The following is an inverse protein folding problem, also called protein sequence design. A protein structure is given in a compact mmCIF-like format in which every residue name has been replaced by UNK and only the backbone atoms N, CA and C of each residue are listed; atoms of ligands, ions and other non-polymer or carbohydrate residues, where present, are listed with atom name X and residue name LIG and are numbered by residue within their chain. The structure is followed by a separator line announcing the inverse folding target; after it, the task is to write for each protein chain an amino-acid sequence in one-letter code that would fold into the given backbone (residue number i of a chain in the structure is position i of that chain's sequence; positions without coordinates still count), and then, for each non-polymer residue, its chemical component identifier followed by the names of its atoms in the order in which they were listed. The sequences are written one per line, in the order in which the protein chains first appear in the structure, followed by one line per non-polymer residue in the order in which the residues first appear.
data_IF_355500597879
#
_entry.id   IF_355500597879
#
_cell.length_a   1.000
_cell.length_b   1.000
_cell.length_c   1.000
_cell.angle_alpha   90.00
_cell.angle_beta   90.00
_cell.angle_gamma   90.00
#
_symmetry.space_group_name_H-M   'P 1'
#
loop_
_entity.id
_entity.type
_entity.pdbx_description
1 polymer ?
#
# COMPACT_ATOMS: atom_id res chain seq x y z
N UNK A 1 -51.73 10.21 6.43
CA UNK A 1 -50.63 9.29 5.86
C UNK A 1 -49.12 9.77 5.55
N UNK A 2 -48.78 10.57 5.32
CA UNK A 2 -47.25 11.36 5.46
C UNK A 2 -46.56 10.93 7.07
N UNK A 3 -47.51 10.99 8.15
CA UNK A 3 -46.79 10.39 9.27
C UNK A 3 -46.53 9.57 9.48
N UNK A 4 -47.20 8.74 9.07
CA UNK A 4 -46.80 7.36 9.03
C UNK A 4 -45.89 6.62 8.27
N UNK A 5 -45.47 7.34 7.15
CA UNK A 5 -44.26 7.02 6.34
C UNK A 5 -42.80 7.03 7.09
N UNK A 6 -42.76 8.72 7.92
CA UNK A 6 -42.12 8.91 8.45
C UNK A 6 -41.75 7.92 9.85
N UNK A 7 -42.05 7.59 10.54
CA UNK A 7 -42.49 6.32 11.55
C UNK A 7 -41.72 5.41 11.00
N UNK A 8 -41.99 4.62 9.42
CA UNK A 8 -41.49 3.67 9.21
C UNK A 8 -39.78 3.91 8.31
N UNK A 9 -39.91 4.71 8.13
CA UNK A 9 -38.14 4.92 7.75
C UNK A 9 -37.31 5.14 9.23
N UNK A 10 -37.96 5.77 10.26
CA UNK A 10 -37.10 6.13 11.63
C UNK A 10 -36.90 4.74 12.02
N UNK A 11 -37.92 3.38 11.74
CA UNK A 11 -38.16 2.30 12.45
C UNK A 11 -36.96 1.31 11.83
N UNK A 12 -36.32 1.75 10.26
CA UNK A 12 -35.46 0.97 9.41
C UNK A 12 -34.05 1.05 9.78
N UNK A 13 -33.89 2.03 10.24
CA UNK A 13 -32.22 2.58 10.96
C UNK A 13 -31.60 0.91 11.84
N UNK A 14 -31.73 -0.16 11.10
CA UNK A 14 -31.11 -1.24 11.50
C UNK A 14 -30.39 -0.78 12.15
N UNK A 15 -30.27 -1.57 13.90
CA UNK A 15 -29.44 -1.41 15.16
C UNK A 15 -28.40 -1.93 14.37
N UNK A 16 -27.47 -0.77 14.59
CA UNK A 16 -25.89 -1.62 14.58
C UNK A 16 -25.38 -3.33 15.74
N UNK A 17 -25.44 -3.97 14.98
CA UNK A 17 -24.68 -5.04 16.07
C UNK A 17 -24.21 -4.63 17.24
N UNK A 18 -23.35 -5.27 17.96
CA UNK A 18 -22.23 -5.11 18.62
C UNK A 18 -20.70 -5.12 18.20
N UNK A 19 -20.59 -5.60 16.90
CA UNK A 19 -19.70 -5.94 15.89
C UNK A 19 -19.29 -4.91 14.99
N UNK A 20 -20.34 -4.60 14.56
CA UNK A 20 -20.31 -3.25 13.73
C UNK A 20 -20.20 -1.94 14.47
N UNK A 21 -20.06 -2.15 15.50
CA UNK A 21 -19.75 -1.05 16.39
C UNK A 21 -18.45 -1.19 16.56
N UNK A 22 -18.04 -2.09 16.95
CA UNK A 22 -16.84 -2.41 16.82
C UNK A 22 -16.06 -2.19 16.24
N UNK A 23 -16.14 -1.99 15.08
CA UNK A 23 -15.67 -2.28 13.57
C UNK A 23 -15.74 -0.57 13.28
N UNK A 24 -16.68 -0.13 13.55
CA UNK A 24 -16.96 1.54 13.36
C UNK A 24 -15.59 2.46 14.32
N UNK A 25 -16.20 1.73 15.71
CA UNK A 25 -14.82 2.36 17.03
C UNK A 25 -13.38 2.35 16.07
N UNK A 26 -13.18 1.03 15.68
CA UNK A 26 -11.57 0.45 15.24
C UNK A 26 -11.34 1.37 14.21
N UNK A 27 -12.61 1.70 13.12
CA UNK A 27 -11.82 2.62 11.77
C UNK A 27 -11.66 3.64 12.32
N UNK A 28 -12.52 4.65 13.10
CA UNK A 28 -12.61 6.19 13.49
C UNK A 28 -10.93 6.10 14.77
N UNK A 29 -10.23 5.57 15.26
CA UNK A 29 -9.48 4.92 15.84
C UNK A 29 -8.40 4.84 15.23
N UNK A 30 -8.33 4.01 14.09
CA UNK A 30 -6.79 3.93 13.20
C UNK A 30 -6.85 5.05 12.44
N UNK A 31 -8.00 5.94 11.89
CA UNK A 31 -7.60 7.14 11.22
C UNK A 31 -6.70 8.15 12.03
N UNK A 32 -7.70 8.50 13.32
CA UNK A 32 -7.19 9.55 14.06
C UNK A 32 -5.72 8.95 14.38
N UNK A 33 -5.22 7.83 14.70
CA UNK A 33 -4.15 7.20 14.91
C UNK A 33 -3.10 7.42 13.73
N UNK A 34 -3.52 7.30 12.12
CA UNK A 34 -2.51 8.10 10.96
C UNK A 34 -2.11 9.24 11.32
N UNK A 35 -3.03 10.40 11.84
CA UNK A 35 -2.54 11.91 11.90
C UNK A 35 -1.95 12.27 12.84
N UNK A 36 -1.94 11.54 14.46
CA UNK A 36 -1.26 11.83 15.43
C UNK A 36 -0.12 11.37 15.00
N UNK A 37 -0.12 10.07 14.76
CA UNK A 37 1.34 9.44 14.20
C UNK A 37 2.47 10.32 12.72
N UNK A 38 1.29 10.86 12.13
CA UNK A 38 2.28 11.63 10.72
C UNK A 38 2.40 13.06 11.52
N UNK A 39 1.79 13.83 12.38
CA UNK A 39 1.88 14.95 13.22
C UNK A 39 3.39 15.24 14.29
N UNK A 40 2.79 14.19 15.02
CA UNK A 40 4.00 14.02 16.03
C UNK A 40 4.79 13.11 15.93
N UNK A 41 5.00 12.11 14.91
CA UNK A 41 5.96 10.89 15.05
C UNK A 41 5.19 9.55 16.51
N UNK A 42 6.19 8.51 15.69
CA UNK A 42 5.50 7.26 16.79
C UNK A 42 5.87 7.32 17.72
N UNK A 43 6.98 8.16 18.49
CA UNK A 43 7.42 7.48 19.75
C UNK A 43 6.89 8.96 20.65
N UNK A 44 6.69 9.91 20.29
CA UNK A 44 5.97 10.87 21.12
C UNK A 44 4.21 10.83 21.12
N UNK A 45 3.89 9.80 20.59
CA UNK A 45 2.12 9.48 20.45
C UNK A 45 2.00 8.33 21.41
N UNK A 46 1.25 8.72 22.29
CA UNK A 46 0.64 7.89 23.46
C UNK A 46 -1.15 7.18 22.93
N UNK A 47 -1.58 6.12 23.45
CA UNK A 47 -2.59 5.33 22.80
C UNK A 47 -3.51 6.87 23.86
N UNK A 48 -3.83 7.45 24.58
CA UNK A 48 -4.48 8.07 25.42
C UNK A 48 -4.30 9.35 24.29
N UNK A 49 -3.46 10.31 23.55
CA UNK A 49 -3.78 11.18 22.48
C UNK A 49 -4.31 10.87 21.30
N UNK A 50 -4.29 9.25 21.07
CA UNK A 50 -5.13 8.89 19.79
C UNK A 50 -6.43 9.02 20.32
N UNK A 51 -6.71 8.36 21.70
CA UNK A 51 -8.28 8.32 22.17
C UNK A 51 -9.13 9.63 22.27
N UNK A 52 -8.20 10.75 22.26
CA UNK A 52 -8.56 12.27 22.65
C UNK A 52 -8.58 12.40 21.10
N UNK A 53 -7.85 12.29 20.16
CA UNK A 53 -8.15 12.97 18.56
C UNK A 53 -9.18 12.18 18.13
N UNK A 54 -9.39 10.78 18.62
CA UNK A 54 -10.59 10.06 18.17
C UNK A 54 -11.73 10.70 18.44
N UNK A 55 -12.11 11.18 19.93
CA UNK A 55 -13.04 11.30 20.74
C UNK A 55 -13.39 9.91 21.29
N UNK A 56 -13.43 9.01 21.92
CA UNK A 56 -13.40 8.02 22.72
C UNK A 56 -12.61 7.85 23.78
N UNK A 57 -13.07 6.96 24.86
CA UNK A 57 -12.75 7.00 26.12
C UNK A 57 -11.08 5.88 25.69
N UNK A 58 -10.56 6.03 27.07
CA UNK A 58 -9.07 5.86 26.94
C UNK A 58 -9.94 3.74 26.96
N UNK A 59 -10.59 3.41 27.68
CA UNK A 59 -10.88 2.31 27.92
C UNK A 59 -11.20 1.68 26.19
N UNK A 60 -12.23 2.31 25.52
CA UNK A 60 -12.72 1.98 24.34
C UNK A 60 -11.59 2.27 23.16
N UNK A 61 -10.22 2.13 23.02
CA UNK A 61 -9.19 2.24 22.63
C UNK A 61 -8.31 1.07 23.09
N UNK A 62 -7.99 1.07 24.60
CA UNK A 62 -7.16 -0.57 24.92
C UNK A 62 -8.01 -1.77 24.76
N UNK A 63 -9.57 -1.53 24.61
CA UNK A 63 -10.23 -2.63 24.43
C UNK A 63 -10.12 -2.87 22.92
N UNK A 64 -9.99 -2.20 21.89
CA UNK A 64 -9.60 -2.63 20.45
C UNK A 64 -8.22 -2.76 20.03
N UNK A 65 -6.84 -2.00 20.80
CA UNK A 65 -5.79 -2.56 20.41
C UNK A 65 -4.94 -2.50 22.36
N UNK A 66 -4.18 -3.37 21.75
CA UNK A 66 -3.21 -3.87 23.23
C UNK A 66 -2.33 -2.82 22.99
N UNK A 67 -1.70 -2.31 22.76
CA UNK A 67 -0.37 -0.72 22.31
C UNK A 67 -0.62 0.09 21.08
N UNK A 68 0.23 0.47 20.88
CA UNK A 68 0.64 1.48 19.74
C UNK A 68 1.36 0.91 19.10
N UNK A 69 2.07 -0.15 19.06
CA UNK A 69 2.65 -0.80 18.00
C UNK A 69 1.94 -1.26 17.22
N UNK A 70 0.62 -2.25 18.12
CA UNK A 70 -0.49 -3.41 17.15
C UNK A 70 -1.18 -2.26 16.37
N UNK A 71 -1.43 -0.62 16.98
CA UNK A 71 -2.05 0.30 15.98
C UNK A 71 -1.25 0.67 14.71
N UNK A 72 0.04 0.98 15.03
CA UNK A 72 0.50 1.26 14.02
C UNK A 72 0.96 0.09 13.13
N UNK A 73 1.39 -0.73 12.84
CA UNK A 73 1.17 -1.97 12.34
C UNK A 73 0.02 -2.49 11.54
N UNK A 74 -0.99 -1.98 11.95
CA UNK A 74 -2.63 -2.39 11.32
C UNK A 74 -2.70 -1.16 10.10
N UNK A 75 -1.91 -0.10 10.54
CA UNK A 75 -2.24 1.36 9.70
C UNK A 75 -1.04 0.34 8.08
N UNK A 76 -0.55 0.21 8.94
CA UNK A 76 0.65 -0.54 7.58
C UNK A 76 -0.06 -2.02 6.32
N UNK A 77 -1.22 -2.62 7.60
CA UNK A 77 -1.78 -3.62 6.74
C UNK A 77 -2.78 -3.34 6.04
N UNK A 78 -3.89 -2.27 6.52
CA UNK A 78 -4.28 -1.55 5.88
C UNK A 78 -3.98 -1.37 4.11
N UNK A 79 -2.65 -0.45 4.29
CA UNK A 79 -2.71 0.63 3.17
C UNK A 79 -1.85 -0.39 2.06
N UNK A 80 -1.37 -1.84 2.57
CA UNK A 80 -0.72 -2.77 2.16
C UNK A 80 -1.73 -3.61 1.29
N UNK A 81 -3.21 -4.07 2.13
CA UNK A 81 -3.97 -4.54 1.44
C UNK A 81 -4.65 -3.84 0.33
N UNK A 82 -5.09 -2.37 0.25
CA UNK A 82 -5.40 -1.17 -1.16
C UNK A 82 -4.68 -1.23 -1.73
N UNK A 83 -3.01 -1.17 -1.67
CA UNK A 83 -2.18 -1.29 -2.79
C UNK A 83 -2.22 -2.79 -3.11
N UNK A 84 -2.63 -3.76 -2.74
CA UNK A 84 -2.49 -5.06 -3.42
C UNK A 84 -3.84 -5.17 -4.39
N UNK A 85 -4.69 -4.76 -3.48
CA UNK A 85 -6.20 -4.82 -4.53
C UNK A 85 -5.73 -3.90 -5.70
N UNK A 86 -5.44 -2.53 -5.71
CA UNK A 86 -5.32 -1.83 -6.69
C UNK A 86 -4.46 -2.20 -7.86
N UNK A 87 -3.59 -3.15 -7.40
CA UNK A 87 -2.38 -3.28 -8.37
C UNK A 87 -3.12 -4.82 -8.84
N UNK A 88 -3.89 -5.83 -8.03
CA UNK A 88 -4.78 -6.58 -9.21
C UNK A 88 -5.04 -5.93 -9.92
N UNK A 89 -6.26 -5.16 -9.80
CA UNK A 89 -7.71 -4.35 -10.40
C UNK A 89 -6.85 -3.68 -11.48
N UNK A 90 -5.49 -3.05 -11.71
CA UNK A 90 -5.68 -2.66 -13.01
C UNK A 90 -5.07 -4.10 -14.05
N UNK A 91 -4.60 -5.23 -13.61
CA UNK A 91 -4.00 -6.78 -14.29
C UNK A 91 -5.28 -7.02 -14.22
N UNK A 92 -6.21 -7.20 -13.79
CA UNK A 92 -7.75 -8.09 -13.95
C UNK A 92 -7.82 -8.77 -15.49
N UNK A 93 -7.92 -7.56 -16.16
CA UNK A 93 -8.82 -7.38 -17.46
C UNK A 93 -7.48 -7.59 -18.95
N UNK A 94 -6.44 -8.45 -18.41
CA UNK A 94 -5.10 -8.13 -19.42
C UNK A 94 -5.11 -9.21 -20.63
N UNK A 95 -4.71 -9.07 -21.23
CA UNK A 95 -4.87 -9.69 -21.97
C UNK A 95 -3.14 -10.05 -22.22
N UNK A 96 -2.75 -11.54 -22.28
CA UNK A 96 -1.30 -12.16 -21.57
C UNK A 96 -0.51 -11.83 -23.37
N UNK A 97 -0.69 -10.16 -23.90
CA UNK A 97 0.19 -9.82 -24.91
C UNK A 97 1.02 -9.01 -24.20
N UNK A 98 2.74 -9.03 -24.45
CA UNK A 98 3.67 -8.10 -23.99
C UNK A 98 3.42 -6.71 -24.22
N UNK A 99 2.87 -6.12 -24.97
CA UNK A 99 2.81 -4.57 -25.58
C UNK A 99 1.56 -3.96 -24.67
N UNK A 100 0.35 -5.09 -24.16
CA UNK A 100 -0.78 -4.83 -23.26
C UNK A 100 -0.30 -4.79 -22.09
N UNK A 101 0.79 -5.82 -21.75
CA UNK A 101 1.61 -5.75 -20.39
C UNK A 101 2.29 -4.51 -20.11
N UNK A 102 2.88 -4.20 -20.76
CA UNK A 102 3.82 -2.96 -20.80
C UNK A 102 3.26 -1.89 -20.63
N UNK A 103 2.39 -1.69 -20.90
CA UNK A 103 1.06 -0.31 -20.47
C UNK A 103 0.50 -0.36 -19.68
N UNK A 104 0.02 -1.54 -19.44
CA UNK A 104 -0.53 -1.67 -17.92
C UNK A 104 0.19 -1.56 -16.58
N UNK A 105 1.83 -2.12 -17.06
CA UNK A 105 2.74 -1.50 -15.83
C UNK A 105 3.07 -0.48 -15.92
N UNK A 106 3.37 0.37 -16.58
CA UNK A 106 3.31 1.99 -16.81
C UNK A 106 2.06 2.46 -16.27
N UNK A 107 0.99 1.72 -16.40
CA UNK A 107 -0.43 2.64 -15.71
C UNK A 107 -0.28 1.89 -14.14
N UNK A 108 0.07 1.01 -13.98
CA UNK A 108 0.42 0.54 -12.41
C UNK A 108 1.06 1.36 -11.70
N UNK A 109 2.44 1.43 -12.30
CA UNK A 109 3.35 2.64 -11.98
C UNK A 109 3.45 3.93 -11.15
N UNK A 110 2.35 4.02 -12.49
CA UNK A 110 2.01 5.53 -12.05
C UNK A 110 0.88 5.69 -11.32
N UNK A 111 0.08 5.12 -11.27
CA UNK A 111 -1.08 5.01 -9.76
C UNK A 111 -0.68 4.70 -9.21
N UNK A 112 0.70 3.69 -9.06
CA UNK A 112 1.68 3.77 -7.53
C UNK A 112 2.03 5.13 -6.76
N UNK A 113 2.86 5.67 -7.90
CA UNK A 113 3.84 7.00 -7.63
C UNK A 113 2.67 7.80 -7.06
N UNK A 114 1.45 8.28 -7.83
CA UNK A 114 0.89 9.65 -7.52
C UNK A 114 -0.29 9.31 -6.34
N UNK A 115 -0.25 7.77 -5.92
CA UNK A 115 -0.97 7.53 -4.33
C UNK A 115 0.11 7.91 -3.08
N UNK A 116 1.88 7.19 -3.49
CA UNK A 116 2.63 7.45 -2.50
C UNK A 116 3.34 9.41 -2.46
N UNK A 117 3.09 9.84 -3.79
CA UNK A 117 3.21 11.16 -3.35
C UNK A 117 1.84 12.26 -2.99
N UNK A 118 0.60 11.88 -3.46
CA UNK A 118 -0.53 12.76 -3.08
C UNK A 118 -0.91 12.75 -1.49
N UNK A 119 -0.40 11.73 -0.58
CA UNK A 119 -1.16 11.30 0.37
C UNK A 119 0.54 11.90 1.28
N UNK A 120 0.43 13.31 1.84
CA UNK A 120 1.50 13.52 2.81
C UNK A 120 1.25 12.98 4.38
N UNK A 121 0.57 12.46 4.87
CA UNK A 121 0.38 11.77 5.77
C UNK A 121 0.98 10.10 5.84
N UNK A 122 0.86 9.86 4.78
CA UNK A 122 1.21 8.10 4.52
C UNK A 122 2.38 8.19 4.65
N UNK A 123 2.98 9.44 3.67
CA UNK A 123 4.55 9.51 3.45
C UNK A 123 5.06 9.95 4.62
N UNK A 124 4.97 10.55 5.66
CA UNK A 124 5.12 10.92 7.09
C UNK A 124 5.00 9.65 7.71
N UNK A 125 3.99 8.61 7.91
CA UNK A 125 3.62 7.60 8.37
C UNK A 125 4.89 6.58 7.86
N UNK A 126 4.83 6.58 6.86
CA UNK A 126 6.11 5.63 6.15
C UNK A 126 7.80 5.83 6.63
N UNK A 127 7.84 6.93 6.57
CA UNK A 127 9.48 7.43 7.48
C UNK A 127 9.45 6.82 9.19
N UNK A 128 8.39 7.44 9.39
CA UNK A 128 8.04 6.44 10.85
C UNK A 128 8.66 5.32 10.42
N UNK A 129 7.55 4.56 9.84
CA UNK A 129 7.79 2.96 10.18
C UNK A 129 8.75 2.89 9.63
N UNK A 130 10.21 2.71 8.69
CA UNK A 130 11.19 3.08 8.40
C UNK A 130 12.13 3.34 9.64
N UNK A 131 12.03 4.31 10.31
CA UNK A 131 13.10 5.02 11.38
C UNK A 131 12.59 3.95 12.64
N UNK A 132 11.73 3.58 13.02
CA UNK A 132 11.28 2.64 14.00
C UNK A 132 12.07 1.30 13.89
N UNK A 133 11.63 0.79 12.42
CA UNK A 133 12.17 -0.75 12.14
C UNK A 133 13.67 -0.52 12.13
N UNK A 134 14.54 0.58 11.92
CA UNK A 134 15.70 0.51 12.01
C UNK A 134 16.37 0.62 13.19
N UNK A 135 15.41 0.71 14.25
CA UNK A 135 15.92 0.64 15.69
C UNK A 135 15.74 -0.39 16.75
N UNK A 136 14.23 -0.94 15.67
CA UNK A 136 13.60 -2.33 16.55
C UNK A 136 13.63 -3.65 15.81
N UNK A 137 14.48 -4.23 16.27
CA UNK A 137 14.39 -6.33 15.53
C UNK A 137 13.48 -6.58 15.26
N UNK A 138 11.78 -6.82 16.49
CA UNK A 138 11.13 -7.53 16.34
C UNK A 138 10.30 -6.28 15.58
N UNK A 139 10.14 -5.21 15.85
CA UNK A 139 9.47 -4.35 14.92
C UNK A 139 9.66 -4.35 13.42
N UNK A 140 10.99 -4.38 13.09
CA UNK A 140 11.69 -4.77 11.46
C UNK A 140 10.83 -5.90 11.21
N UNK A 141 11.29 -7.18 11.90
CA UNK A 141 10.37 -8.63 10.90
C UNK A 141 8.74 -8.44 11.32
N UNK A 142 7.99 -7.56 11.76
CA UNK A 142 6.80 -7.65 12.02
C UNK A 142 5.95 -6.71 10.39
N UNK A 143 7.15 -5.83 10.49
CA UNK A 143 6.83 -4.53 9.15
C UNK A 143 7.35 -5.28 7.97
N UNK A 144 8.32 -6.34 7.95
CA UNK A 144 8.73 -6.74 6.69
C UNK A 144 7.49 -7.91 6.01
N UNK A 145 7.26 -8.73 7.34
CA UNK A 145 6.17 -9.92 6.95
C UNK A 145 4.93 -9.01 6.23
N UNK A 146 4.64 -7.98 6.71
CA UNK A 146 3.45 -7.49 6.11
C UNK A 146 3.65 -6.83 4.81
N UNK A 147 5.08 -5.79 4.66
CA UNK A 147 5.26 -5.53 3.61
C UNK A 147 4.90 -6.96 2.21
N UNK A 148 5.93 -7.80 2.45
CA UNK A 148 5.31 -9.24 2.19
C UNK A 148 4.35 -9.64 0.93
N UNK A 149 3.49 -9.41 1.70
CA UNK A 149 2.02 -9.17 1.30
C UNK A 149 1.81 -8.35 0.19
N UNK A 150 2.37 -6.88 0.35
CA UNK A 150 2.01 -6.59 -0.82
C UNK A 150 3.27 -6.94 -2.01
N UNK A 151 4.26 -7.58 -1.49
CA UNK A 151 5.29 -7.76 -2.95
C UNK A 151 4.85 -9.07 -3.27
N UNK A 152 4.20 -9.89 -2.72
CA UNK A 152 3.85 -11.38 -3.18
C UNK A 152 2.29 -10.91 -3.95
N UNK A 153 1.90 -9.19 -4.13
CA UNK A 153 0.39 -9.47 -4.98
C UNK A 153 1.90 -8.92 -6.05
N UNK A 154 2.37 -8.13 -6.09
CA UNK A 154 3.72 -7.89 -7.41
C UNK A 154 3.97 -8.71 -7.97
N UNK A 155 4.56 -9.67 -7.22
CA UNK A 155 4.98 -11.13 -7.89
C UNK A 155 3.88 -12.02 -8.16
N UNK A 156 2.80 -12.60 -7.60
CA UNK A 156 1.93 -12.71 -8.59
C UNK A 156 1.52 -12.45 -10.37
N UNK A 157 1.64 -11.10 -10.08
CA UNK A 157 1.38 -10.14 -11.21
C UNK A 157 2.66 -10.42 -12.40
N UNK A 158 3.76 -10.60 -11.93
CA UNK A 158 5.38 -10.43 -12.39
C UNK A 158 5.11 -11.95 -12.99
N UNK A 159 4.86 -12.88 -11.68
CA UNK A 159 5.43 -14.55 -12.30
C UNK A 159 3.84 -14.87 -13.87
N UNK A 160 2.64 -14.15 -13.04
CA UNK A 160 2.01 -14.65 -14.67
C UNK A 160 2.03 -14.06 -15.83
N UNK A 161 2.90 -12.70 -15.94
CA UNK A 161 3.10 -12.21 -17.19
C UNK A 161 4.77 -12.45 -17.58
N UNK A 162 5.56 -12.47 -16.44
CA UNK A 162 6.94 -13.32 -17.66
C UNK A 162 7.51 -14.33 -17.76
N UNK A 163 6.14 -15.95 -16.73
CA UNK A 163 6.21 -16.82 -17.00
C UNK A 163 6.88 -17.47 -18.84
N UNK A 164 6.43 -17.22 -19.91
CA UNK A 164 7.11 -17.57 -21.25
C UNK A 164 7.93 -16.72 -21.87
N UNK A 165 8.68 -16.70 -20.99
CA UNK A 165 9.90 -15.58 -20.94
C UNK A 165 11.13 -15.88 -20.15
N UNK A 166 10.35 -16.31 -18.86
CA UNK A 166 11.71 -16.43 -17.74
C UNK A 166 13.11 -16.75 -17.96
N UNK A 167 13.28 -17.92 -18.79
CA UNK A 167 14.21 -18.29 -19.12
C UNK A 167 15.40 -17.79 -19.91
N UNK A 168 14.63 -16.49 -20.35
CA UNK A 168 15.57 -15.48 -21.05
C UNK A 168 16.21 -14.20 -19.99
N UNK A 169 15.22 -14.05 -19.07
CA UNK A 169 15.18 -12.68 -18.00
C UNK A 169 16.88 -13.17 -17.51
N UNK A 170 17.56 -14.38 -16.98
CA UNK A 170 18.53 -14.73 -16.14
C UNK A 170 18.25 -14.29 -14.86
N UNK A 171 16.96 -13.83 -14.46
CA UNK A 171 16.26 -13.38 -13.14
C UNK A 171 14.96 -14.36 -12.63
N UNK A 172 14.77 -14.77 -11.32
CA UNK A 172 13.70 -15.14 -10.75
C UNK A 172 12.77 -14.21 -10.78
N UNK A 173 11.38 -14.27 -11.05
CA UNK A 173 10.29 -13.41 -10.78
C UNK A 173 10.43 -12.77 -9.67
N UNK A 174 10.69 -13.58 -8.80
CA UNK A 174 10.81 -12.44 -7.06
C UNK A 174 11.70 -11.42 -7.02
N UNK A 175 12.88 -11.97 -7.72
CA UNK A 175 14.11 -10.81 -7.91
C UNK A 175 13.86 -9.39 -8.41
N UNK A 176 12.75 -9.92 -10.03
CA UNK A 176 12.46 -8.61 -10.44
C UNK A 176 11.30 -8.19 -9.92
N UNK A 177 10.03 -8.48 -8.99
CA UNK A 177 9.19 -8.00 -7.91
C UNK A 177 10.31 -7.15 -7.02
N UNK A 178 11.09 -7.30 -6.71
CA UNK A 178 12.60 -6.81 -5.37
C UNK A 178 12.86 -5.39 -5.93
N UNK A 179 13.31 -5.62 -7.60
CA UNK A 179 13.72 -4.74 -8.47
C UNK A 179 12.65 -3.70 -8.53
N UNK A 180 11.65 -4.12 -9.13
CA UNK A 180 10.64 -2.75 -9.44
C UNK A 180 10.09 -2.28 -8.24
N UNK A 181 9.84 -2.89 -6.91
CA UNK A 181 9.66 -2.32 -5.85
C UNK A 181 10.72 -1.46 -5.44
N UNK A 182 11.53 -1.63 -5.38
CA UNK A 182 13.05 -0.87 -5.16
C UNK A 182 13.18 0.16 -5.55
N UNK A 183 12.71 0.06 -7.20
CA UNK A 183 12.86 1.60 -8.17
C UNK A 183 11.99 2.34 -7.77
N UNK A 184 10.57 1.70 -7.82
CA UNK A 184 9.52 2.97 -7.08
C UNK A 184 9.31 3.51 -5.58
N UNK A 185 10.39 2.86 -4.78
CA UNK A 185 10.54 3.21 -3.47
C UNK A 185 11.69 4.33 -3.57
N UNK A 186 12.88 3.98 -3.98
CA UNK A 186 14.23 4.54 -4.34
C UNK A 186 13.36 5.65 -5.19
N UNK A 187 12.89 6.04 -6.37
CA UNK A 187 12.03 6.54 -6.51
C UNK A 187 11.08 8.20 -6.03
N UNK A 188 10.20 7.26 -5.42
CA UNK A 188 9.29 8.60 -4.30
C UNK A 188 10.21 8.74 -3.43
N UNK A 189 11.41 8.22 -2.51
CA UNK A 189 12.06 8.84 -1.67
C UNK A 189 12.64 9.94 -2.32
N UNK A 190 13.40 9.58 -3.45
CA UNK A 190 14.07 10.67 -4.33
C UNK A 190 13.39 11.94 -4.64
N UNK A 191 12.16 11.81 -5.11
CA UNK A 191 11.27 12.69 -5.29
C UNK A 191 10.60 13.56 -4.06
N UNK A 192 10.70 12.68 -2.63
CA UNK A 192 10.15 13.46 -1.53
C UNK A 192 11.72 14.46 -1.24
N UNK A 193 12.98 14.31 -1.25
CA UNK A 193 13.94 14.71 -1.04
C UNK A 193 14.06 16.10 -1.94
N UNK A 194 14.04 15.83 -3.15
CA UNK A 194 14.28 16.64 -4.43
C UNK A 194 13.38 17.58 -4.35
N UNK A 195 12.24 17.00 -5.40
CA UNK A 195 11.07 17.38 -5.38
C UNK A 195 10.68 17.13 -7.08
N UNK A 196 9.89 17.32 -7.59
CA UNK A 196 9.00 17.02 -8.89
C UNK A 196 10.11 17.30 -9.97
N UNK A 197 11.23 18.79 -9.67
CA UNK A 197 11.94 19.25 -11.15
C UNK A 197 13.24 18.25 -11.20
N UNK A 198 13.08 17.37 -10.04
CA UNK A 198 14.36 16.38 -10.03
C UNK A 198 13.77 15.30 -10.80
N UNK A 199 12.95 14.65 -10.30
CA UNK A 199 12.33 13.45 -10.21
C UNK A 199 10.97 13.81 -10.89
N UNK A 200 10.66 13.92 -11.89
CA UNK A 200 9.10 14.01 -12.54
C UNK A 200 8.36 12.45 -11.98
N UNK A 201 6.92 13.26 -11.96
CA UNK A 201 5.65 11.86 -11.65
C UNK A 201 6.22 10.95 -11.81
N UNK A 202 6.47 11.28 -13.54
CA UNK A 202 6.15 9.88 -14.13
C UNK A 202 7.43 9.45 -14.67
N UNK A 203 8.47 9.35 -13.76
CA UNK A 203 9.39 8.80 -14.41
C UNK A 203 9.80 7.46 -14.11
N UNK A 204 9.05 7.13 -12.90
CA UNK A 204 8.81 5.77 -12.61
C UNK A 204 7.94 4.99 -13.84
N UNK A 205 7.02 5.50 -14.22
CA UNK A 205 6.28 4.46 -14.95
C UNK A 205 7.20 4.70 -16.50
N UNK A 206 7.82 5.71 -16.57
CA UNK A 206 8.62 5.38 -18.05
C UNK A 206 9.73 4.84 -17.75
N UNK A 207 10.47 4.44 -16.44
CA UNK A 207 11.23 3.48 -16.52
C UNK A 207 11.24 1.95 -16.15
N UNK A 208 9.96 2.07 -15.86
CA UNK A 208 9.46 0.74 -16.10
C UNK A 208 8.82 0.04 -17.30
N UNK A 209 8.25 1.33 -18.14
CA UNK A 209 8.06 0.77 -19.40
C UNK A 209 9.52 0.37 -20.54
N UNK A 210 10.28 1.06 -20.03
CA UNK A 210 12.03 0.99 -20.69
C UNK A 210 12.45 -0.79 -20.37
N UNK A 211 12.43 -0.76 -18.57
CA UNK A 211 12.72 -2.29 -18.14
C UNK A 211 11.34 -3.88 -19.00
N UNK A 212 10.28 -3.08 -19.34
CA UNK A 212 9.36 -4.18 -19.79
C UNK A 212 9.68 -4.09 -21.62
N UNK A 213 10.06 -3.30 -22.13
CA UNK A 213 10.65 -3.39 -23.49
C UNK A 213 11.89 -3.91 -23.71
N UNK A 214 12.65 -3.41 -22.48
CA UNK A 214 14.04 -4.46 -22.73
C UNK A 214 13.48 -6.15 -22.34
N UNK A 215 12.95 -6.34 -21.78
CA UNK A 215 12.49 -7.44 -21.36
C UNK A 215 12.08 -8.82 -22.74
N UNK A 216 10.95 -7.37 -23.15
CA UNK A 216 10.56 -7.91 -24.54
C UNK A 216 11.15 -8.19 -25.92
N UNK A 217 12.23 -7.27 -25.96
CA UNK A 217 13.37 -7.27 -27.29
C UNK A 217 13.99 -8.12 -26.89
N UNK A 218 14.65 -8.52 -25.76
CA UNK A 218 15.64 -9.76 -25.43
C UNK A 218 14.82 -11.10 -25.45
N UNK A 219 13.30 -11.13 -25.10
CA UNK A 219 12.71 -12.52 -25.37
C UNK A 219 12.38 -12.85 -26.93
N UNK A 220 12.72 -11.73 -27.75
CA UNK A 220 12.44 -11.75 -29.24
C UNK A 220 13.63 -12.36 -30.02
N UNK A 221 14.93 -12.56 -28.98
CA UNK A 221 15.75 -12.60 -30.20
C UNK A 221 16.13 -14.17 -29.96
N UNK A 222 16.31 -15.26 -31.05
CA UNK A 222 16.10 -16.75 -31.27
C UNK A 222 17.43 -17.08 -30.87
N UNK A 223 17.15 -17.89 -30.06
CA UNK A 223 18.77 -18.52 -28.95
C UNK A 223 19.20 -17.75 -28.06
N UNK A 224 18.65 -16.79 -26.95
CA UNK A 224 18.98 -16.20 -26.19
C UNK A 224 18.72 -16.80 -24.82
N UNK A 225 20.06 -17.38 -24.78
CA UNK A 225 20.14 -17.84 -23.47
C UNK A 225 20.89 -17.54 -22.31
N UNK A 226 20.65 -17.37 -20.70
CA UNK A 226 20.67 -16.42 -20.13
C UNK A 226 22.53 -16.17 -19.99
#
# INVERSE_FOLDING_TARGET
MRKRIKLRERMKRKRKTQAERREETREQVLAAAARVFAERGFHATSLEAIAEEAGFSRGAVYYNFADKEQLFLELLDRRCAERAQDLRAVFADTDDDVEATSRQAQVAAQHAFDAMTGDPEWRALYMEFLAHAARDAAFRRAFARRTDQMRGALEEVVVQRTRPIADVLGLEPQQLAVVIDALGTGLWASHMLHGARAVPPDLFSKALGLLMDGIAARAAIPGATP
#
